data_IF_399172756734
#
_entry.id   IF_399172756734
#
_cell.length_a   1.000
_cell.length_b   1.000
_cell.length_c   1.000
_cell.angle_alpha   90.00
_cell.angle_beta   90.00
_cell.angle_gamma   90.00
#
_symmetry.space_group_name_H-M   'P 1'
#
loop_
_entity.id
_entity.type
_entity.pdbx_description
1 polymer ?
#
# COMPACT_ATOMS: atom_id res chain seq x y z
N UNK A 1 -0.55 -3.28 -32.75
CA UNK A 1 0.16 -3.85 -31.89
C UNK A 1 -0.53 -4.65 -30.44
N UNK A 2 0.20 -5.40 -30.35
CA UNK A 2 -0.66 -6.73 -29.13
C UNK A 2 -0.86 -5.52 -28.04
N UNK A 3 -2.19 -5.86 -27.80
CA UNK A 3 -2.33 -5.04 -26.87
C UNK A 3 -1.93 -5.36 -25.28
N UNK A 4 -0.98 -4.19 -24.63
CA UNK A 4 -0.17 -4.93 -23.34
C UNK A 4 -0.67 -5.07 -22.19
N UNK A 5 -0.75 -6.43 -21.54
CA UNK A 5 -1.39 -6.75 -20.43
C UNK A 5 -0.73 -5.86 -19.03
N UNK A 6 -1.10 -4.97 -18.54
CA UNK A 6 -0.70 -4.40 -17.65
C UNK A 6 -0.79 -4.99 -16.14
N UNK A 7 -2.05 -6.02 -15.94
CA UNK A 7 -1.96 -6.88 -14.88
C UNK A 7 -0.95 -7.63 -14.75
N UNK A 8 0.01 -8.14 -15.87
CA UNK A 8 1.21 -8.89 -15.45
C UNK A 8 2.00 -8.74 -14.84
N UNK A 9 2.22 -7.59 -14.43
CA UNK A 9 3.33 -7.26 -12.98
C UNK A 9 2.90 -7.71 -11.51
N UNK A 10 1.48 -7.84 -11.51
CA UNK A 10 0.41 -7.90 -10.46
C UNK A 10 0.34 -9.94 -10.37
N UNK A 11 0.88 -10.84 -11.29
CA UNK A 11 0.71 -12.18 -11.29
C UNK A 11 0.92 -12.83 -9.87
N UNK A 12 2.62 -12.16 -9.42
CA UNK A 12 2.70 -12.68 -8.50
C UNK A 12 2.00 -12.59 -7.26
N UNK A 13 1.58 -11.40 -7.00
CA UNK A 13 0.59 -10.90 -6.26
C UNK A 13 -0.94 -12.15 -6.07
N UNK A 14 -1.13 -12.21 -6.94
CA UNK A 14 -2.63 -12.41 -7.47
C UNK A 14 -2.56 -14.05 -7.31
N UNK A 15 -1.03 -14.40 -7.94
CA UNK A 15 -1.02 -16.09 -7.09
C UNK A 15 -0.91 -16.05 -5.68
N UNK A 16 -0.26 -15.27 -4.74
CA UNK A 16 -0.32 -15.35 -3.00
C UNK A 16 -1.65 -15.35 -2.88
N UNK A 17 -2.38 -14.27 -3.28
CA UNK A 17 -3.75 -13.59 -3.26
C UNK A 17 -4.79 -14.92 -3.16
N UNK A 18 -4.47 -16.61 -3.89
CA UNK A 18 -5.20 -17.51 -3.79
C UNK A 18 -4.64 -17.99 -2.83
N UNK A 19 -3.47 -18.28 -2.70
CA UNK A 19 -2.91 -19.04 -1.27
C UNK A 19 -3.00 -18.70 -0.08
N UNK A 20 -3.43 -17.28 0.22
CA UNK A 20 -3.96 -16.55 1.28
C UNK A 20 -5.19 -16.43 1.39
N UNK A 21 -5.99 -17.26 0.73
CA UNK A 21 -7.63 -17.25 0.40
C UNK A 21 -8.44 -15.62 0.64
N UNK A 22 -7.36 -14.55 0.33
CA UNK A 22 -8.18 -13.82 -0.46
C UNK A 22 -8.14 -12.87 -2.31
N UNK A 23 -8.54 -14.04 -2.82
CA UNK A 23 -8.56 -14.28 -4.16
C UNK A 23 -10.43 -13.30 -4.19
N UNK A 24 -10.27 -12.18 -5.61
CA UNK A 24 -11.25 -11.68 -5.58
C UNK A 24 -11.85 -11.95 -6.86
N UNK A 25 -12.59 -13.30 -6.57
CA UNK A 25 -13.43 -13.33 -7.87
C UNK A 25 -14.57 -14.40 -7.37
N UNK A 26 -15.90 -13.85 -7.96
CA UNK A 26 -17.29 -13.79 -8.30
C UNK A 26 -17.24 -15.61 -8.48
N UNK A 27 -16.45 -15.95 -9.35
CA UNK A 27 -16.69 -17.12 -9.37
C UNK A 27 -15.88 -18.27 -8.66
N UNK A 28 -16.00 -18.55 -7.63
CA UNK A 28 -15.40 -19.83 -7.10
C UNK A 28 -15.93 -20.93 -7.28
N UNK A 29 -14.91 -22.27 -7.51
CA UNK A 29 -15.33 -23.65 -6.80
C UNK A 29 -15.46 -23.70 -5.66
N UNK A 30 -16.26 -24.51 -5.22
CA UNK A 30 -17.38 -24.83 -3.98
C UNK A 30 -16.25 -25.13 -3.41
N UNK A 31 -15.16 -25.91 -3.03
CA UNK A 31 -13.69 -26.61 -2.62
C UNK A 31 -13.42 -25.20 -2.24
N UNK A 32 -13.01 -24.11 -3.08
CA UNK A 32 -11.74 -23.25 -2.38
C UNK A 32 -12.96 -21.89 -1.44
N UNK A 33 -14.06 -21.73 -1.97
CA UNK A 33 -14.91 -21.18 -0.39
C UNK A 33 -14.94 -21.89 0.89
N UNK A 34 -15.01 -23.31 1.16
CA UNK A 34 -14.79 -23.87 2.18
C UNK A 34 -13.08 -23.42 2.43
N UNK A 35 -12.29 -23.57 1.41
CA UNK A 35 -11.01 -23.23 2.02
C UNK A 35 -10.15 -22.04 2.41
N UNK A 36 -11.48 -21.33 2.24
CA UNK A 36 -11.45 -19.30 2.43
C UNK A 36 -12.09 -19.65 3.68
N UNK A 37 -13.02 -19.67 3.65
CA UNK A 37 -14.01 -20.05 5.22
C UNK A 37 -12.97 -20.29 6.18
N UNK A 38 -12.30 -21.48 5.89
CA UNK A 38 -11.52 -22.49 7.00
C UNK A 38 -10.62 -21.49 7.21
N UNK A 39 -9.86 -21.00 6.23
CA UNK A 39 -8.44 -20.74 5.91
C UNK A 39 -8.75 -19.28 7.01
N UNK A 40 -9.80 -18.44 7.02
CA UNK A 40 -9.72 -16.85 7.68
C UNK A 40 -10.69 -16.79 8.86
N UNK A 41 -11.04 -18.05 9.30
CA UNK A 41 -11.76 -18.83 10.43
C UNK A 41 -10.51 -18.95 11.49
N UNK A 42 -9.84 -19.44 10.42
CA UNK A 42 -8.43 -20.17 12.07
C UNK A 42 -7.61 -19.36 12.05
N UNK A 43 -7.49 -18.65 10.71
CA UNK A 43 -6.36 -17.88 10.89
C UNK A 43 -5.90 -16.43 11.62
N UNK A 44 -7.01 -15.95 10.85
CA UNK A 44 -7.06 -14.50 10.87
C UNK A 44 -8.07 -14.34 12.22
N UNK A 45 -9.29 -14.62 12.21
CA UNK A 45 -10.60 -14.38 13.33
C UNK A 45 -9.48 -15.24 14.47
N UNK A 46 -9.31 -16.53 14.89
CA UNK A 46 -8.78 -17.23 16.02
C UNK A 46 -7.57 -16.25 16.43
N UNK A 47 -6.65 -16.17 15.32
CA UNK A 47 -5.61 -15.30 16.30
C UNK A 47 -5.94 -14.24 16.58
N UNK A 48 -6.48 -13.13 15.83
CA UNK A 48 -6.94 -11.99 16.44
C UNK A 48 -7.72 -12.00 17.85
N UNK A 49 -8.57 -13.03 17.76
CA UNK A 49 -9.80 -13.06 19.02
C UNK A 49 -8.39 -13.48 20.31
N UNK A 50 -6.97 -14.27 20.23
CA UNK A 50 -6.14 -15.01 20.99
C UNK A 50 -5.26 -13.92 21.16
N UNK A 51 -4.98 -12.47 20.71
CA UNK A 51 -4.13 -11.66 20.86
C UNK A 51 -5.34 -10.87 21.71
N UNK A 52 -6.21 -10.30 21.54
CA UNK A 52 -7.11 -9.27 22.46
C UNK A 52 -7.16 -10.22 23.59
N UNK A 53 -7.65 -11.41 23.83
CA UNK A 53 -7.87 -11.83 25.21
C UNK A 53 -6.36 -11.64 25.97
N UNK A 54 -5.13 -12.17 24.99
CA UNK A 54 -3.63 -11.75 25.05
C UNK A 54 -3.41 -10.57 26.29
N UNK A 55 -4.03 -9.29 25.46
CA UNK A 55 -3.59 -8.01 26.11
C UNK A 55 -4.89 -7.87 27.20
N UNK A 56 -6.12 -8.73 27.37
CA UNK A 56 -6.79 -8.39 28.58
C UNK A 56 -5.84 -8.75 29.82
N UNK A 57 -5.26 -10.21 29.48
CA UNK A 57 -4.76 -10.48 30.64
C UNK A 57 -3.17 -10.40 31.01
N UNK A 58 -2.75 -9.25 30.43
CA UNK A 58 -1.31 -8.96 30.34
C UNK A 58 -0.80 -8.28 31.61
N UNK A 59 0.31 -8.27 32.36
CA UNK A 59 0.76 -7.84 33.45
C UNK A 59 0.63 -6.83 32.98
N UNK A 60 1.07 -5.73 34.03
CA UNK A 60 1.06 -4.38 33.97
C UNK A 60 2.31 -4.35 34.10
N UNK A 61 3.10 -4.75 33.83
CA UNK A 61 4.52 -4.25 33.47
C UNK A 61 4.94 -3.82 32.26
N UNK A 62 5.09 -2.27 32.13
CA UNK A 62 5.33 -1.84 31.25
C UNK A 62 5.99 -2.23 29.99
N UNK A 63 7.19 -2.86 30.45
CA UNK A 63 8.63 -3.42 29.19
C UNK A 63 7.35 -4.52 28.82
N UNK A 64 6.49 -5.76 29.15
CA UNK A 64 5.79 -6.37 28.42
C UNK A 64 4.68 -5.86 27.59
N UNK A 65 4.11 -4.75 28.45
CA UNK A 65 2.83 -3.95 27.76
C UNK A 65 3.21 -3.61 26.23
N UNK A 66 4.23 -2.95 26.40
CA UNK A 66 4.88 -2.28 24.76
C UNK A 66 5.06 -3.46 23.68
N UNK A 67 5.72 -4.33 24.19
CA UNK A 67 5.99 -5.74 23.21
C UNK A 67 5.02 -5.97 22.55
N UNK A 68 3.91 -6.09 23.42
CA UNK A 68 2.73 -7.06 23.03
C UNK A 68 1.75 -6.17 22.04
N UNK A 69 1.72 -4.73 22.83
CA UNK A 69 1.18 -3.78 22.25
C UNK A 69 1.50 -3.36 20.21
N UNK A 70 2.56 -3.27 20.15
CA UNK A 70 3.40 -3.56 18.81
C UNK A 70 2.94 -4.16 18.07
N UNK A 71 3.37 -5.75 18.58
CA UNK A 71 2.63 -6.55 17.35
C UNK A 71 0.98 -6.46 17.69
N UNK A 72 0.41 -6.03 18.18
CA UNK A 72 -1.29 -6.05 18.41
C UNK A 72 -1.84 -5.16 17.13
N UNK A 73 -1.21 -4.01 17.21
CA UNK A 73 -0.79 -2.77 16.48
C UNK A 73 -1.17 -3.31 15.07
N UNK A 74 0.11 -4.04 14.61
CA UNK A 74 0.51 -4.70 13.34
C UNK A 74 -0.39 -5.60 12.76
N UNK A 75 -1.17 -6.58 14.16
CA UNK A 75 -2.59 -7.01 13.61
C UNK A 75 -3.46 -6.10 13.26
N UNK A 76 -3.57 -5.47 14.00
CA UNK A 76 -5.41 -4.47 14.10
C UNK A 76 -4.77 -4.06 11.69
N UNK A 77 -3.72 -3.32 11.49
CA UNK A 77 -3.40 -2.88 10.63
C UNK A 77 -3.55 -4.28 9.28
N UNK A 78 -2.83 -5.02 9.84
CA UNK A 78 -3.29 -6.31 8.88
C UNK A 78 -4.69 -6.78 8.48
N UNK A 79 -5.24 -7.41 9.34
CA UNK A 79 -6.82 -7.30 10.02
C UNK A 79 -7.31 -6.24 8.64
N UNK A 80 -7.42 -4.94 8.72
CA UNK A 80 -7.82 -4.24 8.09
C UNK A 80 -8.00 -4.18 6.32
N UNK A 81 -6.78 -4.51 6.24
CA UNK A 81 -6.14 -5.17 4.93
C UNK A 81 -6.87 -6.17 4.33
N UNK A 82 -6.66 -7.80 4.97
CA UNK A 82 -7.26 -8.42 4.95
C UNK A 82 -9.09 -7.86 4.93
N UNK A 83 -9.54 -7.65 5.29
CA UNK A 83 -11.05 -7.16 5.45
C UNK A 83 -11.43 -6.40 4.21
N UNK A 84 -10.33 -5.46 3.82
CA UNK A 84 -10.73 -4.62 2.74
C UNK A 84 -10.29 -5.24 1.44
N UNK A 85 -9.75 -6.46 1.23
CA UNK A 85 -10.11 -7.50 0.29
C UNK A 85 -11.14 -7.99 0.16
N UNK A 86 -11.60 -8.49 1.25
CA UNK A 86 -12.61 -9.38 1.41
C UNK A 86 -14.16 -8.74 1.21
N UNK A 87 -14.30 -7.43 1.72
CA UNK A 87 -15.27 -6.80 0.71
C UNK A 87 -15.51 -6.37 0.09
N UNK A 88 -14.44 -5.45 -0.45
CA UNK A 88 -14.19 -4.65 -1.87
C UNK A 88 -13.81 -5.27 -3.17
N UNK A 89 -13.96 -6.72 -2.90
CA UNK A 89 -13.86 -7.55 -3.77
C UNK A 89 -14.00 -6.88 -5.68
N UNK A 90 -14.92 -6.60 -6.14
CA UNK A 90 -15.97 -6.24 -6.87
C UNK A 90 -15.03 -4.99 -7.25
N UNK A 91 -15.10 -4.38 -6.10
CA UNK A 91 -14.11 -2.64 -7.05
C UNK A 91 -12.45 -3.09 -7.17
N UNK A 92 -12.15 -3.98 -6.19
CA UNK A 92 -10.39 -4.86 -6.65
C UNK A 92 -10.69 -5.29 -8.13
N UNK A 93 -11.50 -6.29 -8.44
CA UNK A 93 -11.66 -6.57 -9.86
C UNK A 93 -11.37 -5.38 -10.80
N UNK A 94 -12.60 -4.24 -10.55
CA UNK A 94 -13.14 -3.20 -11.38
C UNK A 94 -11.29 -2.65 -11.74
N UNK A 95 -10.47 -2.18 -10.95
CA UNK A 95 -9.62 -1.62 -10.80
C UNK A 95 -8.46 -2.44 -11.83
N UNK A 96 -8.39 -3.51 -11.64
CA UNK A 96 -7.63 -4.60 -12.25
C UNK A 96 -8.63 -4.36 -13.79
N UNK A 97 -9.67 -4.48 -13.83
CA UNK A 97 -9.98 -4.29 -15.55
C UNK A 97 -9.98 -2.98 -16.14
N UNK A 98 -10.11 -2.04 -15.10
CA UNK A 98 -9.36 -0.56 -16.02
C UNK A 98 -8.43 -0.08 -16.63
N UNK A 99 -7.27 -1.06 -15.86
CA UNK A 99 -5.76 -1.13 -15.99
C UNK A 99 -5.61 -1.97 -17.78
N UNK A 100 -6.52 -2.93 -18.01
CA UNK A 100 -6.31 -3.51 -19.66
C UNK A 100 -7.69 -2.69 -20.45
N UNK A 101 -8.64 -1.88 -20.03
CA UNK A 101 -8.84 -1.17 -20.86
C UNK A 101 -8.50 -0.52 -22.22
N UNK A 102 -9.25 -0.38 -23.22
CA UNK A 102 -8.41 0.17 -24.47
C UNK A 102 -7.61 1.75 -24.27
N UNK A 103 -8.49 2.45 -23.28
CA UNK A 103 -7.79 4.08 -23.40
C UNK A 103 -7.17 3.89 -22.73
N UNK A 104 -6.35 2.98 -21.70
CA UNK A 104 -5.10 2.82 -21.15
C UNK A 104 -3.83 2.52 -21.55
N UNK A 105 -4.67 1.76 -23.13
CA UNK A 105 -3.22 1.06 -23.73
C UNK A 105 -2.69 2.30 -24.51
N UNK A 106 -0.75 2.32 -24.12
CA UNK A 106 -0.12 3.00 -24.87
C UNK A 106 -0.21 2.92 -26.48
N UNK A 107 -0.79 4.36 -27.11
CA UNK A 107 -0.71 4.40 -28.40
C UNK A 107 0.86 4.77 -28.98
N UNK A 108 1.68 5.33 -28.17
CA UNK A 108 2.95 5.35 -28.71
C UNK A 108 3.95 5.05 -28.31
N UNK A 109 5.18 4.52 -28.51
CA UNK A 109 6.66 4.53 -28.62
C UNK A 109 7.12 4.94 -26.97
N UNK A 110 7.02 6.16 -26.87
CA UNK A 110 6.89 6.98 -25.65
C UNK A 110 6.09 6.42 -24.53
N UNK A 111 4.70 6.57 -24.99
CA UNK A 111 4.39 5.69 -23.90
C UNK A 111 4.05 4.10 -23.39
N UNK A 112 4.91 3.56 -24.46
CA UNK A 112 5.26 2.32 -23.81
C UNK A 112 6.10 1.86 -23.54
N UNK A 113 7.46 2.78 -23.25
CA UNK A 113 8.26 2.66 -22.43
C UNK A 113 7.87 3.03 -21.44
N UNK A 114 7.18 4.20 -20.94
CA UNK A 114 6.51 4.76 -20.00
C UNK A 114 6.02 3.75 -18.73
N UNK A 115 4.79 2.84 -19.19
CA UNK A 115 4.46 2.01 -18.96
C UNK A 115 5.26 0.53 -18.49
N UNK A 116 6.05 0.36 -19.68
CA UNK A 116 7.18 -0.63 -19.19
C UNK A 116 7.49 -0.23 -18.06
N UNK A 117 8.59 0.64 -17.88
CA UNK A 117 9.55 1.35 -16.87
C UNK A 117 8.43 1.14 -15.47
N UNK A 118 6.97 1.55 -15.67
CA UNK A 118 6.73 1.60 -14.38
C UNK A 118 6.20 0.01 -14.01
N UNK A 119 5.63 -1.29 -14.63
CA UNK A 119 5.46 -2.20 -14.21
C UNK A 119 7.04 -2.87 -13.64
N UNK A 120 7.80 -2.58 -15.01
CA UNK A 120 9.85 -3.48 -14.11
C UNK A 120 9.25 -2.82 -12.70
N UNK A 121 9.12 -1.34 -12.84
CA UNK A 121 9.82 -0.66 -11.25
C UNK A 121 8.85 -1.59 -10.04
N UNK A 122 7.54 -1.68 -10.68
CA UNK A 122 6.61 -2.67 -9.55
C UNK A 122 7.44 -3.74 -9.04
N UNK A 123 7.30 -4.73 -10.18
CA UNK A 123 8.25 -6.16 -9.86
C UNK A 123 9.34 -6.21 -9.24
N UNK A 124 9.89 -5.10 -9.64
CA UNK A 124 11.71 -4.94 -8.79
C UNK A 124 10.86 -4.57 -7.30
N UNK A 125 10.40 -3.71 -6.90
CA UNK A 125 10.11 -3.07 -5.91
C UNK A 125 9.10 -4.41 -5.19
N UNK A 126 8.65 -5.35 -5.48
CA UNK A 126 8.09 -6.31 -4.73
C UNK A 126 9.10 -7.08 -4.53
N UNK A 127 10.26 -7.12 -5.33
CA UNK A 127 11.15 -8.42 -5.29
C UNK A 127 12.21 -7.98 -3.95
N UNK A 128 12.31 -6.61 -3.46
CA UNK A 128 13.22 -5.97 -2.56
C UNK A 128 12.28 -6.10 -1.13
N UNK A 129 10.73 -6.02 -1.14
CA UNK A 129 10.49 -5.85 -0.09
C UNK A 129 9.90 -7.15 0.34
N UNK A 130 10.02 -8.21 -0.47
CA UNK A 130 9.78 -9.60 -0.38
C UNK A 130 11.42 -10.32 0.10
N UNK A 131 12.61 -9.82 -0.60
CA UNK A 131 13.61 -10.47 0.20
C UNK A 131 13.83 -9.96 1.74
N UNK A 132 13.52 -8.25 2.26
CA UNK A 132 13.99 -7.54 2.88
C UNK A 132 12.82 -8.40 4.50
N UNK A 133 11.83 -8.65 3.72
CA UNK A 133 10.44 -8.98 4.88
C UNK A 133 10.70 -11.05 5.36
N UNK A 134 11.18 -11.31 4.15
CA UNK A 134 11.79 -12.60 4.49
C UNK A 134 13.39 -12.83 5.35
N UNK A 135 14.09 -11.54 5.75
CA UNK A 135 15.11 -11.61 5.92
C UNK A 135 14.62 -11.47 7.40
N UNK A 136 13.88 -10.57 7.76
CA UNK A 136 13.34 -10.10 8.78
C UNK A 136 12.68 -11.18 9.63
N UNK A 137 11.65 -11.63 9.05
CA UNK A 137 11.11 -12.57 9.68
C UNK A 137 11.73 -14.16 9.86
N UNK A 138 12.17 -14.90 8.79
CA UNK A 138 13.61 -15.89 8.95
C UNK A 138 14.07 -15.32 10.66
N UNK A 139 14.70 -14.29 10.51
CA UNK A 139 15.75 -14.21 11.60
C UNK A 139 14.71 -14.17 12.85
N UNK A 140 13.52 -13.41 12.83
CA UNK A 140 12.61 -13.58 13.64
C UNK A 140 12.35 -15.10 14.85
N UNK A 141 11.98 -15.86 13.56
CA UNK A 141 11.85 -17.52 13.91
C UNK A 141 12.82 -18.08 14.41
N UNK A 142 14.11 -18.09 13.52
CA UNK A 142 15.25 -18.76 13.56
C UNK A 142 16.10 -18.32 14.77
N UNK A 143 16.08 -16.95 15.39
CA UNK A 143 16.68 -16.94 16.46
C UNK A 143 16.01 -17.68 17.62
N UNK A 144 15.32 -17.42 18.16
CA UNK A 144 14.63 -18.38 19.23
C UNK A 144 15.09 -19.57 19.01
N UNK A 145 15.11 -20.18 18.20
CA UNK A 145 15.05 -21.79 18.14
C UNK A 145 16.49 -22.29 17.68
N UNK A 146 17.46 -21.33 17.01
CA UNK A 146 18.75 -21.54 17.70
C UNK A 146 19.32 -21.51 18.84
N UNK A 147 18.81 -20.44 19.58
CA UNK A 147 18.97 -19.86 21.22
C UNK A 147 18.79 -21.55 21.97
N UNK A 148 17.42 -21.99 21.43
CA UNK A 148 16.89 -23.28 22.51
C UNK A 148 18.17 -24.27 21.92
N UNK A 149 17.65 -24.86 20.54
CA UNK A 149 18.87 -25.80 20.39
C UNK A 149 20.14 -26.23 20.68
N UNK A 150 20.80 -24.79 20.33
CA UNK A 150 22.28 -25.10 20.31
C UNK A 150 22.88 -24.14 21.93
N UNK A 151 22.36 -23.40 22.55
CA UNK A 151 22.49 -22.98 23.72
C UNK A 151 21.58 -23.66 25.06
N UNK A 152 20.78 -24.17 24.88
CA UNK A 152 19.80 -24.93 26.10
C UNK A 152 18.88 -23.86 26.49
N UNK A 153 19.03 -22.75 26.19
CA UNK A 153 18.15 -21.52 26.59
C UNK A 153 16.65 -22.34 26.33
N UNK A 154 15.98 -21.60 27.15
CA UNK A 154 13.90 -21.63 27.72
C UNK A 154 13.73 -21.14 26.35
N UNK A 155 12.73 -21.78 25.44
CA UNK A 155 11.67 -21.11 24.49
C UNK A 155 11.32 -20.21 24.37
N UNK A 156 11.14 -18.72 24.12
CA UNK A 156 9.95 -18.10 24.30
C UNK A 156 9.30 -17.82 22.71
N UNK A 157 8.02 -18.24 22.80
CA UNK A 157 7.07 -17.53 21.84
C UNK A 157 7.21 -16.37 21.16
N UNK A 158 7.41 -16.31 19.90
CA UNK A 158 8.17 -15.70 19.39
C UNK A 158 7.42 -13.87 19.05
N UNK A 159 6.02 -14.21 19.14
CA UNK A 159 4.70 -12.84 18.62
C UNK A 159 4.08 -12.30 20.30
N UNK A 160 3.45 -13.80 20.64
CA UNK A 160 2.37 -13.54 22.03
C UNK A 160 2.66 -14.39 23.06
N UNK A 161 3.03 -14.09 24.24
CA UNK A 161 3.66 -14.86 25.12
C UNK A 161 2.16 -15.51 26.09
N UNK A 162 0.96 -15.26 25.23
CA UNK A 162 -0.36 -16.08 25.81
C UNK A 162 -0.37 -16.00 27.06
N UNK A 163 -0.24 -15.09 28.12
CA UNK A 163 -0.17 -14.63 29.43
C UNK A 163 -1.54 -15.30 30.11
N UNK A 164 -2.79 -15.69 29.45
CA UNK A 164 -3.98 -16.17 29.95
C UNK A 164 -3.94 -17.43 30.35
N UNK A 165 -2.57 -18.75 29.43
CA UNK A 165 -2.34 -19.54 29.97
C UNK A 165 -1.12 -19.91 31.31
N UNK A 166 -1.64 -20.99 31.74
CA UNK A 166 -0.43 -21.36 33.01
C UNK A 166 1.23 -21.80 32.62
N UNK A 167 1.80 -21.05 33.50
CA UNK A 167 3.00 -21.43 32.76
C UNK A 167 3.57 -23.10 32.25
N UNK A 168 2.59 -24.04 33.06
CA UNK A 168 2.74 -25.20 33.16
C UNK A 168 1.90 -26.13 31.95
N UNK A 169 1.31 -25.30 31.58
CA UNK A 169 0.46 -25.87 29.87
C UNK A 169 1.07 -25.16 28.83
N UNK A 170 1.64 -23.87 28.97
CA UNK A 170 3.07 -23.30 28.22
C UNK A 170 3.61 -24.14 28.05
N UNK A 171 4.42 -24.90 28.61
CA UNK A 171 5.67 -26.17 28.86
C UNK A 171 5.25 -27.08 27.76
N UNK A 172 4.22 -27.94 27.95
CA UNK A 172 3.83 -28.78 27.94
C UNK A 172 3.39 -28.91 26.34
N UNK A 173 2.72 -27.61 25.96
CA UNK A 173 2.41 -27.10 24.50
C UNK A 173 3.17 -26.47 23.85
N UNK A 174 4.62 -26.29 24.37
CA UNK A 174 5.40 -24.85 23.42
C UNK A 174 5.58 -25.38 22.02
N UNK A 175 6.09 -26.19 21.49
CA UNK A 175 6.21 -26.62 19.88
C UNK A 175 4.72 -27.15 19.13
N UNK A 176 3.84 -26.75 19.76
CA UNK A 176 2.34 -26.60 18.66
C UNK A 176 2.07 -25.18 19.01
N UNK A 177 2.13 -24.32 20.37
CA UNK A 177 2.17 -22.87 19.98
C UNK A 177 2.89 -22.24 19.11
N UNK A 178 4.21 -22.69 19.50
CA UNK A 178 5.29 -21.87 18.39
C UNK A 178 5.15 -21.93 16.96
N UNK A 179 4.77 -23.30 16.23
CA UNK A 179 4.04 -23.90 15.11
C UNK A 179 3.15 -22.94 14.31
N UNK A 180 2.15 -22.75 15.61
CA UNK A 180 0.97 -22.28 15.52
C UNK A 180 1.39 -20.47 15.10
N UNK A 181 2.13 -19.92 15.96
CA UNK A 181 2.67 -18.60 15.72
C UNK A 181 3.50 -18.42 14.64
N UNK A 182 4.23 -19.28 14.27
CA UNK A 182 5.27 -18.58 13.33
C UNK A 182 4.54 -18.89 12.18
N UNK A 183 3.52 -19.73 12.06
CA UNK A 183 2.57 -19.95 10.67
C UNK A 183 1.88 -19.06 10.52
N UNK A 184 1.18 -18.30 11.31
CA UNK A 184 0.21 -17.28 11.26
C UNK A 184 1.31 -16.16 11.25
N UNK A 185 2.31 -15.59 11.77
CA UNK A 185 3.46 -14.62 11.21
C UNK A 185 3.84 -14.69 10.22
N UNK A 186 3.90 -15.72 9.23
CA UNK A 186 4.24 -15.73 7.62
C UNK A 186 3.44 -15.23 6.90
N UNK A 187 1.76 -16.22 7.58
CA UNK A 187 0.61 -15.73 6.77
C UNK A 187 0.96 -13.66 6.68
N UNK A 188 0.76 -13.45 7.99
CA UNK A 188 0.82 -12.17 8.13
C UNK A 188 1.45 -11.39 7.27
N UNK A 189 2.75 -11.85 7.14
CA UNK A 189 4.46 -11.12 6.59
C UNK A 189 3.80 -11.37 4.77
N UNK A 190 3.28 -12.28 4.55
CA UNK A 190 2.95 -12.15 2.95
C UNK A 190 1.73 -11.43 2.83
N UNK A 191 0.65 -11.51 3.85
CA UNK A 191 -0.39 -10.68 3.49
C UNK A 191 0.01 -8.86 3.52
N UNK A 192 0.81 -8.57 4.28
CA UNK A 192 1.56 -7.19 4.26
C UNK A 192 2.28 -6.85 2.56
N UNK A 193 3.06 -7.73 2.49
CA UNK A 193 3.79 -7.62 1.05
C UNK A 193 2.97 -7.58 0.03
N UNK A 194 1.93 -8.47 -0.03
CA UNK A 194 1.09 -8.41 -1.14
C UNK A 194 -0.02 -7.69 -1.76
N UNK A 195 -0.47 -7.20 -0.44
CA UNK A 195 -1.59 -5.97 -0.16
C UNK A 195 -0.69 -4.26 -0.43
N UNK A 196 0.67 -4.42 0.24
CA UNK A 196 0.64 -3.27 0.45
C UNK A 196 1.67 -2.90 -1.45
N UNK A 197 2.38 -3.71 -1.58
CA UNK A 197 2.70 -3.68 -2.98
C UNK A 197 1.92 -3.60 -4.06
N UNK A 198 0.66 -4.28 -3.71
CA UNK A 198 -0.19 -4.12 -4.92
C UNK A 198 -0.82 -2.66 -5.04
N UNK A 199 -1.30 -2.56 -3.91
CA UNK A 199 -1.27 -0.77 -3.53
C UNK A 199 -0.89 0.33 -4.05
N UNK A 200 0.51 0.37 -3.73
CA UNK A 200 1.76 1.20 -4.50
C UNK A 200 1.73 0.70 -6.10
N UNK A 201 1.42 -0.39 -6.25
CA UNK A 201 1.83 -0.38 -7.83
C UNK A 201 0.10 -0.02 -8.55
N UNK A 202 -0.40 -0.04 -8.01
CA UNK A 202 -1.87 0.68 -8.79
C UNK A 202 -1.48 2.07 -8.49
N UNK A 203 -1.30 2.79 -7.67
CA UNK A 203 -0.40 4.14 -7.84
C UNK A 203 0.79 4.36 -8.97
N UNK A 204 1.72 3.76 -9.19
CA UNK A 204 2.13 3.81 -9.87
C UNK A 204 1.95 3.74 -11.49
N UNK A 205 0.98 2.86 -11.70
CA UNK A 205 0.40 2.82 -13.08
C UNK A 205 -0.51 4.52 -13.48
N UNK A 206 -0.68 4.68 -12.16
CA UNK A 206 -1.96 5.76 -12.23
C UNK A 206 -0.87 7.01 -12.77
N UNK A 207 0.24 6.91 -12.18
CA UNK A 207 0.94 8.31 -12.25
C UNK A 207 1.47 7.96 -13.87
N UNK A 208 2.33 6.81 -14.28
CA UNK A 208 2.06 6.39 -16.02
C UNK A 208 1.55 6.59 -16.17
N UNK A 209 -0.04 6.48 -16.24
CA UNK A 209 -1.20 6.84 -16.85
C UNK A 209 -0.90 8.48 -17.28
N UNK A 210 -0.81 9.23 -16.16
CA UNK A 210 -0.86 10.86 -15.98
C UNK A 210 0.62 11.24 -16.91
N UNK A 211 1.52 10.70 -17.16
CA UNK A 211 3.03 10.87 -18.21
C UNK A 211 2.77 10.57 -19.38
N UNK A 212 1.76 9.73 -19.90
CA UNK A 212 1.35 9.18 -21.27
C UNK A 212 0.63 10.19 -21.44
N UNK A 213 -0.77 11.01 -20.65
CA UNK A 213 -1.51 11.96 -21.23
C UNK A 213 -0.74 13.49 -20.91
N UNK A 214 0.22 13.23 -20.26
CA UNK A 214 0.86 14.83 -20.67
C UNK A 214 1.95 14.75 -21.93
N UNK A 215 2.18 13.78 -22.78
CA UNK A 215 2.85 13.68 -23.67
C UNK A 215 1.92 13.54 -24.80
N UNK A 216 0.84 13.10 -24.67
CA UNK A 216 -0.19 13.23 -25.48
C UNK A 216 -0.65 14.92 -25.62
N UNK A 217 -1.03 15.55 -24.60
CA UNK A 217 -1.18 16.66 -24.49
C UNK A 217 0.00 17.55 -25.71
N UNK A 218 1.03 17.55 -24.96
CA UNK A 218 2.12 18.23 -25.06
C UNK A 218 2.31 17.71 -27.28
N UNK A 219 2.03 16.71 -27.22
CA UNK A 219 2.00 16.61 -29.28
C UNK A 219 0.90 16.80 -29.83
N UNK A 220 -0.62 17.28 -29.24
CA UNK A 220 -1.20 17.19 -30.04
C UNK A 220 -1.38 17.76 -31.43
N UNK A 221 -0.63 18.76 -31.45
CA UNK A 221 0.09 19.91 -32.48
C UNK A 221 1.17 19.34 -33.68
N UNK A 222 1.88 18.59 -33.08
CA UNK A 222 3.19 18.45 -33.39
C UNK A 222 3.11 17.96 -34.81
N UNK A 223 1.99 16.93 -34.98
CA UNK A 223 1.89 16.05 -36.57
C UNK A 223 0.90 16.93 -37.90
N UNK A 224 0.54 18.09 -37.12
CA UNK A 224 -0.10 19.17 -38.46
C UNK A 224 0.51 19.87 -39.02
N UNK A 225 1.96 20.48 -38.24
CA UNK A 225 3.06 20.74 -38.77
C UNK A 225 3.73 19.84 -40.11
N UNK A 226 3.77 18.88 -40.38
CA UNK A 226 4.55 18.17 -41.39
C UNK A 226 3.92 17.90 -42.71
N UNK A 227 2.08 18.07 -42.60
CA UNK A 227 0.98 18.12 -43.43
C UNK A 227 0.40 18.86 -43.99
N UNK A 228 0.90 19.75 -45.00
CA UNK A 228 0.09 20.91 -45.83
C UNK A 228 0.98 21.21 -46.96
N UNK A 229 0.43 21.06 -48.13
CA UNK A 229 -1.22 21.22 -48.32
C UNK A 229 -1.52 20.53 -49.16
N UNK A 230 -3.08 20.45 -48.99
CA UNK A 230 -4.32 19.97 -49.68
C UNK A 230 -5.14 20.30 -48.52
N UNK A 231 -6.91 20.82 -48.92
CA UNK A 231 -8.12 20.71 -47.90
C UNK A 231 -8.48 19.44 -47.62
N UNK A 232 -7.95 19.43 -45.86
CA UNK A 232 -8.83 19.23 -44.65
C UNK A 232 -7.95 18.19 -43.87
N UNK A 233 -7.91 18.54 -42.88
CA UNK A 233 -7.25 18.40 -41.71
C UNK A 233 -7.62 19.23 -40.56
N UNK A 234 -8.42 19.83 -40.61
CA UNK A 234 -9.24 19.88 -39.10
C UNK A 234 -10.05 19.44 -37.83
N UNK A 235 -10.17 18.23 -37.96
CA UNK A 235 -10.71 17.49 -37.11
C UNK A 235 -9.67 16.13 -36.44
N UNK A 236 -8.45 16.31 -37.30
CA UNK A 236 -7.68 15.36 -36.20
C UNK A 236 -7.05 15.63 -34.52
N UNK A 237 -7.09 17.27 -34.73
CA UNK A 237 -6.69 17.75 -33.19
C UNK A 237 -7.47 17.86 -32.58
N UNK A 238 -8.45 18.15 -33.13
CA UNK A 238 -9.93 17.80 -32.08
C UNK A 238 -10.31 16.58 -31.28
N UNK A 239 -10.19 15.06 -31.94
CA UNK A 239 -10.44 14.18 -31.65
C UNK A 239 -9.76 13.93 -30.38
N UNK A 240 -8.29 14.35 -31.23
CA UNK A 240 -7.30 13.86 -30.05
C UNK A 240 -7.32 14.81 -28.79
N UNK A 241 -7.71 15.87 -28.93
CA UNK A 241 -7.97 16.80 -27.40
C UNK A 241 -9.26 16.31 -26.89
N UNK A 242 -10.63 15.62 -27.24
CA UNK A 242 -11.51 15.19 -26.95
C UNK A 242 -10.92 13.62 -26.30
N UNK A 243 -9.95 12.99 -26.92
CA UNK A 243 -9.70 11.65 -26.43
C UNK A 243 -9.07 12.26 -25.28
N UNK A 244 -8.03 13.06 -25.31
CA UNK A 244 -7.25 13.44 -24.11
C UNK A 244 -8.25 13.93 -22.55
N UNK A 245 -9.09 14.35 -23.15
CA UNK A 245 -10.03 15.13 -22.06
C UNK A 245 -11.11 13.43 -21.49
N UNK A 246 -11.65 12.52 -22.22
CA UNK A 246 -11.79 11.85 -21.93
C UNK A 246 -10.96 10.40 -20.45
N UNK A 247 -9.80 10.28 -21.49
CA UNK A 247 -8.50 10.03 -20.58
C UNK A 247 -8.40 10.47 -19.52
N UNK A 248 -8.37 11.86 -19.26
CA UNK A 248 -7.93 12.15 -17.96
C UNK A 248 -9.46 12.00 -17.42
N UNK A 249 -10.31 11.85 -17.87
CA UNK A 249 -12.17 11.30 -16.61
C UNK A 249 -11.58 10.22 -16.10
N UNK A 250 -11.66 9.52 -17.30
CA UNK A 250 -11.38 7.84 -16.46
C UNK A 250 -10.19 7.46 -15.55
N UNK A 251 -9.32 8.30 -15.73
CA UNK A 251 -7.74 8.47 -15.04
C UNK A 251 -8.58 8.94 -13.28
N UNK A 252 -9.02 9.96 -13.08
CA UNK A 252 -10.20 10.88 -12.13
C UNK A 252 -10.50 9.66 -11.66
N UNK A 253 -11.74 9.10 -12.66
CA UNK A 253 -12.71 7.78 -11.97
C UNK A 253 -11.69 6.36 -11.34
N UNK A 254 -10.53 5.95 -11.95
CA UNK A 254 -9.77 5.27 -11.76
C UNK A 254 -9.29 5.58 -10.44
N UNK A 255 -8.80 7.03 -9.79
CA UNK A 255 -8.13 7.15 -8.76
C UNK A 255 -9.20 7.20 -7.69
N UNK A 256 -10.35 7.49 -8.06
CA UNK A 256 -11.54 7.47 -7.28
C UNK A 256 -12.09 6.24 -6.99
N UNK A 257 -11.60 5.43 -7.30
CA UNK A 257 -12.04 3.84 -7.17
C UNK A 257 -11.11 3.26 -6.34
N UNK A 258 -9.60 3.23 -6.97
CA UNK A 258 -8.88 2.86 -5.59
C UNK A 258 -8.84 4.12 -4.38
N UNK A 259 -9.14 5.17 -4.52
CA UNK A 259 -9.44 5.96 -2.84
C UNK A 259 -10.66 5.13 -2.26
N UNK A 260 -12.04 4.59 -2.88
CA UNK A 260 -12.69 4.12 -2.59
C UNK A 260 -12.74 2.91 -1.91
N UNK A 261 -11.59 1.96 -2.10
CA UNK A 261 -11.10 0.71 -1.65
C UNK A 261 -10.32 0.45 -0.68
N UNK A 262 -9.49 1.60 -0.76
CA UNK A 262 -8.01 1.78 -0.12
C UNK A 262 -8.02 2.51 1.24
N UNK A 263 -9.03 3.52 1.09
CA UNK A 263 -9.22 4.91 1.61
C UNK A 263 -8.72 4.27 3.33
N UNK A 264 -10.08 3.45 3.64
CA UNK A 264 -9.69 3.67 4.87
C UNK A 264 -8.78 2.34 5.52
N UNK A 265 -8.49 1.50 4.57
CA UNK A 265 -7.32 0.67 5.29
C UNK A 265 -6.03 1.50 5.37
N UNK A 266 -5.43 2.41 4.56
CA UNK A 266 -4.42 3.25 4.62
C UNK A 266 -4.86 4.16 5.36
N UNK A 267 -5.91 4.60 6.18
CA UNK A 267 -6.24 5.30 7.71
C UNK A 267 -5.87 4.60 9.17
N UNK A 268 -6.35 3.15 8.97
CA UNK A 268 -6.03 2.35 9.63
C UNK A 268 -4.51 2.14 10.34
N UNK A 269 -3.91 1.58 8.59
CA UNK A 269 -2.29 1.70 8.32
C UNK A 269 -1.46 2.68 9.13
N UNK A 270 -2.06 3.62 9.06
CA UNK A 270 -1.31 4.93 9.46
C UNK A 270 -1.76 5.54 10.98
N UNK A 271 -2.35 5.70 11.40
CA UNK A 271 -2.63 5.41 12.53
C UNK A 271 -2.40 4.41 13.57
N UNK A 272 -2.09 3.25 12.99
CA UNK A 272 -1.66 1.92 13.75
C UNK A 272 0.26 2.43 13.69
N UNK A 273 0.60 2.85 12.26
CA UNK A 273 2.14 2.73 12.43
C UNK A 273 2.44 4.18 13.53
N UNK A 274 1.58 5.17 13.39
CA UNK A 274 1.95 6.29 14.25
C UNK A 274 1.91 6.05 16.01
N UNK A 275 1.15 5.12 15.99
CA UNK A 275 0.86 4.42 17.69
C UNK A 275 2.44 3.88 17.69
N UNK A 276 2.70 2.70 16.92
CA UNK A 276 3.90 2.23 16.86
C UNK A 276 4.85 2.91 17.00
N UNK A 277 5.62 3.70 16.12
CA UNK A 277 6.64 4.66 16.36
C UNK A 277 6.47 5.54 17.28
N UNK A 278 5.28 5.95 18.01
CA UNK A 278 5.66 6.53 19.60
C UNK A 278 5.68 5.58 20.48
N UNK A 279 5.49 4.25 20.41
CA UNK A 279 5.65 3.31 21.61
C UNK A 279 7.34 2.56 21.55
N UNK A 280 7.70 2.76 20.24
CA UNK A 280 9.13 2.15 20.12
C UNK A 280 9.96 2.95 20.60
N UNK A 281 9.63 4.52 20.20
CA UNK A 281 10.34 5.78 20.74
C UNK A 281 10.58 5.71 22.38
N UNK A 282 9.43 5.47 22.75
CA UNK A 282 9.49 5.27 24.76
C UNK A 282 9.90 4.34 25.02
N UNK A 283 10.12 3.08 24.01
CA UNK A 283 10.83 1.56 24.72
C UNK A 283 12.46 1.95 24.12
N UNK A 284 13.30 2.97 23.36
CA UNK A 284 14.22 3.25 23.55
C UNK A 284 14.67 3.92 25.23
N UNK A 285 14.05 4.41 25.48
CA UNK A 285 14.27 5.14 27.14
C UNK A 285 14.38 4.17 27.63
N UNK A 286 13.27 3.09 27.89
CA UNK A 286 13.86 1.77 29.00
C UNK A 286 15.47 0.98 28.34
N UNK A 287 16.07 0.20 30.04
CA UNK A 287 17.00 -0.76 29.74
C UNK A 287 16.61 -1.82 28.61
N UNK A 288 17.30 -2.29 27.72
CA UNK A 288 16.98 -3.42 26.86
C UNK A 288 18.25 -3.81 26.96
N UNK A 289 18.55 -5.21 26.56
CA UNK A 289 20.05 -5.35 25.61
C UNK A 289 19.80 -4.53 23.91
N UNK A 290 21.44 -4.84 23.50
CA UNK A 290 21.42 -4.16 22.13
C UNK A 290 20.97 -4.63 20.67
N UNK A 291 21.17 -6.27 21.21
CA UNK A 291 20.43 -6.79 20.29
C UNK A 291 18.93 -6.09 20.06
N UNK A 292 17.73 -5.77 20.79
CA UNK A 292 16.77 -5.78 21.17
C UNK A 292 16.60 -4.50 20.35
N UNK A 293 17.54 -3.70 20.60
CA UNK A 293 17.41 -1.58 20.48
C UNK A 293 18.06 -1.92 18.68
N UNK A 294 18.37 -2.85 17.83
CA UNK A 294 18.32 -2.88 16.60
C UNK A 294 17.47 -3.46 15.54
N UNK A 295 16.74 -4.38 16.64
CA UNK A 295 15.43 -4.61 16.18
C UNK A 295 14.40 -4.07 16.17
N UNK A 296 13.91 -3.07 17.15
CA UNK A 296 13.25 -1.99 17.39
C UNK A 296 13.31 -0.80 16.35
N UNK A 297 14.51 -0.34 16.30
CA UNK A 297 14.97 0.33 15.00
C UNK A 297 14.66 0.02 13.86
N UNK A 298 15.28 -0.91 13.59
CA UNK A 298 14.78 -1.91 12.11
C UNK A 298 13.23 -2.05 11.77
N UNK A 299 12.72 -2.25 12.53
CA UNK A 299 10.76 -1.97 12.80
C UNK A 299 10.30 -0.34 12.76
N UNK A 300 10.75 -0.26 13.71
CA UNK A 300 10.59 1.28 13.73
C UNK A 300 11.01 2.07 12.11
N UNK A 301 11.93 2.08 11.66
CA UNK A 301 12.10 2.32 10.27
C UNK A 301 11.16 1.75 9.45
N UNK A 302 10.80 0.15 9.20
CA UNK A 302 10.03 -0.41 8.01
C UNK A 302 8.83 0.27 8.09
N UNK A 303 8.19 1.14 9.86
CA UNK A 303 6.76 1.47 9.92
C UNK A 303 6.92 2.74 8.80
N UNK A 304 7.85 3.85 9.22
CA UNK A 304 7.91 4.76 8.50
C UNK A 304 7.92 4.69 7.03
N UNK A 305 8.69 3.88 6.94
CA UNK A 305 8.13 3.08 4.63
C UNK A 305 7.46 3.02 4.37
N UNK A 306 6.78 2.00 5.62
CA UNK A 306 4.85 2.21 5.52
C UNK A 306 4.12 3.39 5.00
N UNK A 307 4.67 4.53 5.78
CA UNK A 307 3.81 5.82 5.87
C UNK A 307 3.91 6.98 4.93
N UNK A 308 5.98 7.10 4.53
CA UNK A 308 6.52 7.56 3.20
C UNK A 308 5.78 7.30 2.22
N UNK A 309 6.38 5.77 1.88
CA UNK A 309 6.18 5.63 0.35
C UNK A 309 4.80 5.88 -0.32
N UNK A 310 3.42 5.67 0.41
CA UNK A 310 2.36 5.80 -0.03
C UNK A 310 1.55 6.99 -0.22
N UNK A 311 2.45 8.45 1.01
CA UNK A 311 2.43 9.92 0.81
C UNK A 311 3.04 10.55 -0.35
N UNK A 312 4.49 9.52 -0.65
CA UNK A 312 5.24 10.46 -1.80
C UNK A 312 4.46 9.77 -2.97
N UNK A 313 3.65 8.62 -3.10
CA UNK A 313 3.31 8.44 -4.64
C UNK A 313 2.29 8.99 -4.68
N UNK A 314 1.22 9.58 -3.83
CA UNK A 314 0.30 10.28 -3.35
C UNK A 314 0.63 12.04 -3.82
N UNK A 315 1.57 12.50 -3.27
CA UNK A 315 2.29 13.80 -3.55
C UNK A 315 2.62 13.68 -5.25
N UNK A 316 3.19 12.92 -5.68
CA UNK A 316 3.85 12.78 -7.28
C UNK A 316 2.36 12.48 -7.84
N UNK A 317 1.36 11.79 -8.12
CA UNK A 317 -0.07 12.27 -8.64
C UNK A 317 -0.58 13.43 -8.43
N UNK A 318 -0.49 13.95 -7.39
CA UNK A 318 -1.04 15.62 -7.36
C UNK A 318 -0.52 16.31 -8.26
N UNK A 319 0.96 16.38 -8.17
CA UNK A 319 2.05 17.16 -8.77
C UNK A 319 2.14 16.70 -10.39
N UNK A 320 2.05 15.94 -10.74
CA UNK A 320 1.87 15.02 -12.41
C UNK A 320 0.60 15.42 -12.69
N UNK A 321 -0.78 15.65 -11.74
CA UNK A 321 -1.91 15.96 -12.72
C UNK A 321 -1.82 17.69 -12.57
N UNK A 322 -1.58 18.32 -12.13
CA UNK A 322 -1.28 19.27 -11.68
C UNK A 322 -0.57 20.02 -12.96
N UNK A 323 0.69 19.72 -13.12
CA UNK A 323 1.47 20.13 -14.26
C UNK A 323 0.84 19.61 -15.74
N UNK A 324 -0.60 18.77 -16.10
CA UNK A 324 -1.15 18.55 -17.18
C UNK A 324 -1.95 19.95 -17.53
N UNK A 325 -2.05 20.98 -16.78
CA UNK A 325 -2.82 21.80 -16.96
C UNK A 325 -1.45 23.29 -17.42
N UNK A 326 -0.66 23.02 -17.27
CA UNK A 326 0.67 23.77 -17.93
C UNK A 326 0.71 23.15 -19.24
N UNK A 327 1.00 21.82 -19.33
CA UNK A 327 1.35 20.90 -20.70
C UNK A 327 0.99 21.43 -22.10
N UNK A 328 -0.86 21.44 -21.57
CA UNK A 328 -2.00 22.01 -22.75
C UNK A 328 -1.21 23.34 -23.36
N UNK A 329 -0.31 24.18 -22.71
CA UNK A 329 0.05 25.81 -23.05
C UNK A 329 1.16 25.34 -24.09
N UNK A 330 1.96 24.22 -23.97
CA UNK A 330 3.48 23.40 -24.71
C UNK A 330 2.74 23.34 -26.29
N UNK A 331 1.67 22.74 -26.53
CA UNK A 331 0.55 22.75 -27.97
C UNK A 331 0.59 24.24 -28.82
N UNK A 332 0.41 24.32 -30.39
CA UNK A 332 0.11 25.58 -30.28
C UNK A 332 -1.25 25.65 -30.59
N UNK A 333 -1.82 26.26 -29.65
CA UNK A 333 -3.50 26.31 -29.53
C UNK A 333 -3.81 27.25 -29.75
N UNK A 334 -2.58 28.52 -30.43
CA UNK A 334 -3.15 29.96 -30.89
C UNK A 334 -3.69 29.99 -32.39
N UNK A 335 -3.31 29.31 -33.22
CA UNK A 335 -3.64 29.19 -33.90
C UNK A 335 -4.95 28.40 -34.95
N UNK A 336 -5.18 27.29 -33.98
CA UNK A 336 -6.30 26.89 -33.47
C UNK A 336 -8.03 27.46 -33.99
N UNK A 337 -8.73 26.45 -34.07
CA UNK A 337 -10.69 27.03 -34.02
C UNK A 337 -10.86 27.38 -32.45
N UNK A 338 -11.86 28.10 -32.92
CA UNK A 338 -12.95 28.55 -31.52
C UNK A 338 -13.19 27.82 -30.44
N UNK A 339 -14.06 26.63 -31.28
CA UNK A 339 -14.14 25.29 -30.77
C UNK A 339 -12.65 24.11 -29.81
N UNK A 340 -11.54 24.15 -30.58
CA UNK A 340 -10.34 23.36 -30.06
C UNK A 340 -9.93 24.76 -28.67
N UNK A 341 -10.10 25.66 -28.72
CA UNK A 341 -9.70 26.80 -27.80
C UNK A 341 -10.63 26.84 -26.30
N UNK A 342 -11.97 26.90 -27.22
CA UNK A 342 -13.14 26.32 -25.80
C UNK A 342 -13.09 25.11 -25.21
N UNK A 343 -12.92 23.80 -25.43
CA UNK A 343 -12.81 22.17 -25.32
C UNK A 343 -11.52 22.76 -24.42
N UNK A 344 -9.93 23.42 -24.77
CA UNK A 344 -9.04 23.22 -24.19
C UNK A 344 -9.05 24.11 -23.02
N UNK A 345 -10.08 25.42 -22.69
CA UNK A 345 -9.90 26.12 -21.22
C UNK A 345 -10.81 25.21 -20.71
N UNK A 346 -12.00 24.23 -21.31
CA UNK A 346 -12.52 23.59 -19.75
C UNK A 346 -11.68 22.60 -19.70
N UNK A 347 -10.67 22.10 -20.06
CA UNK A 347 -9.90 21.07 -19.66
C UNK A 347 -8.88 21.51 -19.02
N UNK A 348 -8.29 22.49 -19.21
CA UNK A 348 -7.34 23.58 -17.62
C UNK A 348 -8.59 23.73 -16.78
N UNK A 349 -9.63 24.47 -16.88
CA UNK A 349 -10.61 24.33 -15.76
C UNK A 349 -10.21 23.39 -14.42
N UNK A 350 -10.76 22.37 -15.66
CA UNK A 350 -10.26 20.58 -14.69
C UNK A 350 -9.37 20.49 -14.22
N UNK A 351 -8.42 20.49 -14.84
CA UNK A 351 -6.99 19.94 -14.48
C UNK A 351 -6.44 21.11 -13.45
N UNK A 352 -6.61 22.16 -13.21
CA UNK A 352 -6.78 23.12 -12.20
C UNK A 352 -7.12 22.25 -10.70
N UNK A 353 -7.76 21.27 -10.55
CA UNK A 353 -8.12 20.34 -9.88
C UNK A 353 -7.37 19.05 -9.67
N UNK A 354 -6.68 19.05 -9.01
CA UNK A 354 -5.53 17.69 -9.03
C UNK A 354 -6.33 16.66 -8.47
N UNK A 355 -5.92 15.43 -9.21
CA UNK A 355 -6.07 14.81 -8.34
C UNK A 355 -5.46 14.29 -6.68
N UNK A 356 -6.12 13.68 -6.45
CA UNK A 356 -5.96 13.45 -4.72
C UNK A 356 -6.31 11.95 -4.31
N UNK A 357 -5.57 11.62 -3.63
CA UNK A 357 -6.25 10.16 -3.18
C UNK A 357 -6.26 10.49 -1.63
N UNK A 358 -7.74 9.91 -0.53
CA UNK A 358 -7.26 10.49 0.55
C UNK A 358 -7.20 9.08 1.44
N UNK A 359 -6.29 9.27 2.60
CA UNK A 359 -6.96 7.72 3.89
C UNK A 359 -8.42 8.69 4.58
N UNK A 360 -8.62 7.95 4.33
CA UNK A 360 -10.20 7.68 5.89
C UNK A 360 -11.09 8.86 5.36
N UNK A 361 -10.74 9.69 4.18
CA UNK A 361 -11.71 10.40 3.40
C UNK A 361 -11.14 11.62 4.22
N UNK A 362 -9.88 11.97 5.16
CA UNK A 362 -9.82 13.03 5.70
C UNK A 362 -8.32 13.42 5.74
N UNK A 363 -7.61 13.08 5.22
CA UNK A 363 -6.17 13.26 4.64
C UNK A 363 -5.93 13.12 3.19
N UNK A 364 -5.27 13.70 2.80
CA UNK A 364 -4.51 13.34 1.60
C UNK A 364 -3.26 12.45 1.68
N UNK A 365 -3.21 11.79 0.31
CA UNK A 365 -1.82 11.23 0.59
C UNK A 365 -0.72 11.71 0.44
N UNK A 366 -0.04 12.80 1.33
CA UNK A 366 0.93 13.70 0.94
C UNK A 366 2.23 13.86 1.57
N UNK A 367 3.20 14.22 1.61
CA UNK A 367 3.96 14.57 2.52
C UNK A 367 4.29 15.59 3.41
N UNK A 368 2.89 16.21 3.61
CA UNK A 368 2.47 17.19 4.49
C UNK A 368 1.89 16.86 5.48
N UNK A 369 0.97 15.31 4.81
CA UNK A 369 0.38 14.21 6.19
C UNK A 369 1.44 13.46 6.76
N UNK A 370 2.31 13.39 6.22
CA UNK A 370 3.80 12.40 6.16
C UNK A 370 4.15 13.30 7.85
N UNK A 371 4.69 13.81 7.50
CA UNK A 371 5.66 15.01 8.66
C UNK A 371 4.18 15.55 9.55
N UNK A 372 2.82 15.77 9.44
CA UNK A 372 2.02 15.50 10.46
C UNK A 372 1.74 14.67 11.55
N UNK A 373 1.98 13.18 11.08
CA UNK A 373 1.93 11.86 11.92
C UNK A 373 3.11 11.93 12.47
N UNK A 374 4.66 11.75 11.79
CA UNK A 374 5.70 11.85 12.45
C UNK A 374 5.83 12.85 13.41
N UNK A 375 5.43 14.34 13.23
CA UNK A 375 5.04 14.59 14.46
C UNK A 375 4.37 14.81 15.48
N UNK A 376 3.08 14.48 15.17
CA UNK A 376 2.42 13.91 16.05
C UNK A 376 2.83 12.50 16.97
N UNK A 377 3.93 11.66 16.67
CA UNK A 377 3.84 10.86 17.11
C UNK A 377 4.93 11.16 17.84
N UNK A 378 6.12 12.11 17.51
CA UNK A 378 6.71 12.22 18.52
C UNK A 378 6.29 13.12 19.51
N UNK A 379 5.09 13.96 19.41
CA UNK A 379 4.55 14.59 20.44
C UNK A 379 4.21 14.19 21.35
N UNK A 380 3.04 12.73 21.00
CA UNK A 380 2.65 11.73 22.16
C UNK A 380 3.47 10.86 22.78
N UNK A 381 5.01 10.73 22.40
CA UNK A 381 6.05 10.51 22.61
C UNK A 381 6.54 10.99 23.93
N UNK A 382 6.61 12.37 23.54
CA UNK A 382 7.57 13.40 24.66
C UNK A 382 6.18 13.54 25.59
N UNK A 383 4.72 13.33 25.32
CA UNK A 383 4.16 13.39 26.66
C UNK A 383 4.11 12.37 27.80
N UNK A 384 4.17 10.74 26.98
CA UNK A 384 4.21 9.71 28.05
C UNK A 384 5.68 9.51 28.39
N UNK A 385 6.69 10.47 27.76
CA UNK A 385 8.08 10.32 28.92
C UNK A 385 7.63 11.50 30.09
N UNK A 386 7.44 12.81 29.59
CA UNK A 386 6.86 13.64 30.48
C UNK A 386 6.14 13.61 31.84
N UNK A 387 5.06 12.41 31.25
CA UNK A 387 4.29 11.34 32.41
C UNK A 387 5.13 10.54 33.41
N UNK A 388 5.88 9.90 32.95
CA UNK A 388 6.82 8.87 33.56
C UNK A 388 8.15 9.70 34.36
N UNK A 389 8.74 10.66 34.00
CA UNK A 389 8.98 11.65 34.76
C UNK A 389 8.48 11.74 36.13
N UNK A 390 7.30 12.21 36.02
CA UNK A 390 6.58 12.65 36.98
C UNK A 390 6.26 11.87 37.95
N UNK A 391 6.09 10.46 37.69
CA UNK A 391 5.91 9.56 38.96
C UNK A 391 7.30 8.86 39.62
N UNK A 392 8.85 8.76 38.52
CA UNK A 392 9.75 8.77 39.42
C UNK A 392 10.47 10.09 40.33
#
# INVERSE_FOLDING_TARGET
MRPLKQIDCFKVNMKFWKLLAIWPSSDMHPYYRYYVIFFISSFVILNNLLVTINFYYLPRQLDKFIEEMIFYFTELAVTSKVLTFLFMHDKIVKILNVLECDMFQPESETGLKVIDGAKKFNVKYWKIVAAVSATSHLTHILSPLILHFIFHMKLDLPVCSYSFLSEETKQTFIYPLYWYQAFTMHAQVLYNINIDTFILGVLILAIAQLEVLDNKLRTITDKDQKRRPTGAPIDNSIMKLKNSIIHYDELGKFCDTIESVFSMTLFVQFSMASCIICVVLFRFTLPAPWQYFIFLGSYMFIMIIQILVPCWFGTRIQDKSQLLSHAVYSCDWCAKSRYFKSSLRLFVERANKPLSITAGKMFPLSLTTFTSIMNSSYSFFTLLRHMQSRQN
#
